data_IF_996610339984
#
_entry.id   IF_996610339984
#
_cell.length_a   1.000
_cell.length_b   1.000
_cell.length_c   1.000
_cell.angle_alpha   90.00
_cell.angle_beta   90.00
_cell.angle_gamma   90.00
#
_symmetry.space_group_name_H-M   'P 1'
#
loop_
_entity.id
_entity.type
_entity.pdbx_description
1 polymer ?
#
# COMPACT_ATOMS: atom_id res chain seq x y z
N UNK A 1 2.71 -25.86 6.50
CA UNK A 1 3.94 -24.61 6.64
C UNK A 1 5.53 -25.21 7.12
N UNK A 2 6.17 -24.94 5.99
CA UNK A 2 7.29 -25.32 5.39
C UNK A 2 8.60 -24.56 6.40
N UNK A 3 9.45 -24.92 7.36
CA UNK A 3 10.47 -24.25 7.86
C UNK A 3 11.02 -23.63 6.59
N UNK A 4 11.61 -22.16 6.56
CA UNK A 4 12.25 -21.03 5.69
C UNK A 4 13.40 -21.22 6.27
N UNK A 5 14.58 -21.38 5.97
CA UNK A 5 15.97 -21.09 6.16
C UNK A 5 16.36 -19.90 5.88
N UNK A 6 16.51 -19.02 6.76
CA UNK A 6 17.20 -17.35 6.37
C UNK A 6 18.81 -17.49 6.62
N UNK A 7 19.49 -17.01 5.27
CA UNK A 7 20.85 -17.30 5.43
C UNK A 7 21.43 -15.51 5.01
N UNK A 8 22.22 -15.34 5.80
CA UNK A 8 22.94 -13.71 6.31
C UNK A 8 24.12 -13.50 5.09
N UNK A 9 24.16 -12.70 4.89
CA UNK A 9 25.40 -12.15 4.07
C UNK A 9 26.52 -12.29 3.91
N UNK A 10 27.33 -12.42 3.62
CA UNK A 10 29.13 -12.54 3.51
C UNK A 10 30.13 -11.99 3.51
N UNK A 11 29.60 -10.66 3.39
CA UNK A 11 30.29 -9.09 4.01
C UNK A 11 30.85 -9.12 5.16
N UNK A 12 31.68 -8.85 5.89
CA UNK A 12 31.73 -9.00 6.92
C UNK A 12 32.36 -7.97 7.48
N UNK A 13 31.91 -6.99 8.56
CA UNK A 13 32.24 -5.74 9.18
C UNK A 13 34.00 -5.73 9.07
N UNK A 14 34.55 -5.09 8.45
CA UNK A 14 36.64 -5.24 8.93
C UNK A 14 36.98 -6.61 8.23
N UNK A 15 36.54 -7.25 7.58
CA UNK A 15 37.03 -8.76 6.75
C UNK A 15 36.62 -8.71 5.18
N UNK A 16 35.57 -7.45 4.89
CA UNK A 16 34.96 -7.53 3.78
C UNK A 16 34.36 -8.69 3.36
N UNK A 17 34.17 -9.04 2.17
CA UNK A 17 33.55 -10.05 1.70
C UNK A 17 34.73 -11.26 1.33
N UNK A 18 33.98 -12.49 2.51
CA UNK A 18 34.55 -13.99 2.36
C UNK A 18 34.07 -14.91 1.67
N UNK A 19 35.45 -15.20 1.03
CA UNK A 19 35.09 -16.71 -0.09
C UNK A 19 34.59 -17.55 0.45
N UNK A 20 34.63 -18.46 -0.54
CA UNK A 20 33.56 -19.84 0.19
C UNK A 20 34.45 -20.89 1.23
N UNK A 21 36.11 -20.49 1.29
CA UNK A 21 36.80 -21.16 2.10
C UNK A 21 37.08 -20.52 3.64
N UNK A 22 36.42 -19.45 3.73
CA UNK A 22 36.26 -18.37 4.40
C UNK A 22 37.82 -17.50 5.24
N UNK A 23 38.17 -17.55 4.01
CA UNK A 23 39.54 -16.49 3.53
C UNK A 23 39.19 -15.30 3.26
N UNK A 24 40.03 -14.29 3.24
CA UNK A 24 40.21 -12.97 3.21
C UNK A 24 41.43 -12.07 3.08
N UNK A 25 41.83 -11.28 2.48
CA UNK A 25 42.92 -10.39 2.85
C UNK A 25 43.35 -10.11 3.78
N UNK A 26 42.06 -9.71 4.90
CA UNK A 26 42.88 -9.27 6.13
C UNK A 26 42.47 -10.53 7.30
N UNK A 27 41.96 -11.57 6.84
CA UNK A 27 42.27 -13.12 7.80
C UNK A 27 41.10 -14.21 7.24
N UNK A 28 41.21 -15.12 8.23
CA UNK A 28 40.46 -15.92 7.89
C UNK A 28 38.60 -15.96 8.92
N UNK A 29 37.86 -16.54 8.08
CA UNK A 29 36.17 -15.93 9.29
C UNK A 29 35.76 -17.56 9.18
N UNK A 30 36.10 -17.90 10.63
CA UNK A 30 35.57 -19.31 10.47
C UNK A 30 33.76 -19.26 10.29
N UNK A 31 32.57 -18.82 10.90
CA UNK A 31 31.40 -19.23 10.11
C UNK A 31 31.53 -19.82 8.65
N UNK A 32 31.98 -18.95 7.89
CA UNK A 32 32.27 -19.30 6.27
C UNK A 32 33.10 -20.52 5.92
N UNK A 33 33.92 -20.65 6.72
CA UNK A 33 35.15 -22.00 6.99
C UNK A 33 34.13 -23.27 7.55
N UNK A 34 33.88 -23.34 8.25
CA UNK A 34 32.89 -24.59 9.31
C UNK A 34 31.51 -24.46 9.19
N UNK A 35 30.73 -23.59 8.42
CA UNK A 35 29.17 -23.81 8.61
C UNK A 35 28.68 -23.12 6.78
N UNK A 36 29.09 -22.01 6.63
CA UNK A 36 28.28 -22.13 4.98
C UNK A 36 29.03 -22.11 3.87
N UNK A 37 30.59 -22.70 3.77
CA UNK A 37 31.16 -23.21 2.97
C UNK A 37 30.88 -24.36 2.84
N UNK A 38 31.31 -25.23 3.99
CA UNK A 38 30.71 -27.14 4.31
C UNK A 38 29.02 -27.24 3.91
N UNK A 39 28.29 -26.77 4.50
CA UNK A 39 26.55 -26.89 3.86
C UNK A 39 26.74 -26.18 2.12
N UNK A 40 27.56 -25.84 1.68
CA UNK A 40 26.76 -25.50 0.21
C UNK A 40 25.88 -24.20 0.35
N UNK A 41 25.82 -23.02 1.45
CA UNK A 41 25.09 -22.33 1.89
C UNK A 41 25.61 -20.88 1.41
N UNK A 42 26.82 -20.77 1.28
CA UNK A 42 27.73 -20.10 0.73
C UNK A 42 27.26 -19.26 -0.23
N UNK A 43 26.77 -17.97 -0.78
CA UNK A 43 26.50 -17.38 -1.97
C UNK A 43 27.60 -16.02 -2.22
N UNK A 44 27.85 -15.43 -3.64
CA UNK A 44 28.67 -14.48 -3.81
C UNK A 44 27.49 -13.14 -3.70
N UNK A 45 28.29 -12.03 -3.92
CA UNK A 45 27.28 -10.58 -3.93
C UNK A 45 26.82 -10.93 -6.08
N UNK A 46 25.37 -10.89 -5.68
CA UNK A 46 25.02 -10.69 -6.92
C UNK A 46 24.21 -9.59 -7.14
N UNK A 47 24.23 -8.13 -6.86
CA UNK A 47 23.91 -6.87 -6.73
C UNK A 47 22.37 -6.92 -6.33
N UNK A 48 22.09 -7.93 -5.56
CA UNK A 48 20.69 -7.66 -4.68
C UNK A 48 20.76 -7.15 -3.24
N UNK A 49 19.77 -6.73 -2.70
CA UNK A 49 19.83 -6.08 -1.25
C UNK A 49 19.60 -7.87 -0.80
N UNK A 50 18.70 -8.66 -0.71
CA UNK A 50 18.46 -9.69 -0.51
C UNK A 50 17.20 -10.20 -1.44
N UNK A 51 17.27 -11.77 -1.35
CA UNK A 51 16.27 -12.56 -2.17
C UNK A 51 15.55 -13.84 -1.86
N UNK A 52 14.52 -14.40 -2.07
CA UNK A 52 13.77 -15.64 -1.73
C UNK A 52 14.25 -17.01 -3.09
N UNK A 53 14.37 -17.74 -2.35
CA UNK A 53 14.33 -18.78 -3.63
C UNK A 53 12.61 -19.40 -3.71
N UNK A 54 12.25 -19.61 -5.23
CA UNK A 54 10.75 -18.95 -5.10
C UNK A 54 10.67 -20.78 -5.91
N UNK A 55 10.10 -22.03 -5.74
CA UNK A 55 9.91 -22.73 -6.89
C UNK A 55 7.88 -22.58 -7.03
N UNK A 56 7.34 -23.07 -8.27
CA UNK A 56 6.14 -23.03 -8.86
C UNK A 56 5.08 -23.91 -7.52
N UNK A 57 5.63 -24.61 -6.88
CA UNK A 57 4.43 -24.75 -5.56
C UNK A 57 5.82 -24.88 -4.39
N UNK A 58 5.47 -24.57 -3.35
CA UNK A 58 6.26 -24.15 -2.24
C UNK A 58 6.53 -25.24 -1.79
N UNK A 59 7.80 -25.50 -1.56
CA UNK A 59 9.19 -26.28 -1.62
C UNK A 59 10.09 -26.47 0.02
N UNK A 60 10.58 -27.25 0.52
CA UNK A 60 11.12 -27.46 1.63
C UNK A 60 12.32 -26.80 1.09
N UNK A 61 12.69 -26.29 0.15
CA UNK A 61 13.97 -26.06 0.05
C UNK A 61 13.88 -23.52 -0.26
N UNK A 62 12.54 -23.81 0.06
CA UNK A 62 12.66 -22.56 -0.50
C UNK A 62 13.26 -21.74 0.74
N UNK A 63 14.34 -20.33 0.78
CA UNK A 63 15.22 -19.74 1.53
C UNK A 63 15.38 -18.17 0.87
N UNK A 64 15.26 -17.63 2.49
CA UNK A 64 15.88 -16.26 2.42
C UNK A 64 17.39 -16.27 2.20
N UNK A 65 17.76 -15.48 1.43
CA UNK A 65 19.24 -14.90 1.60
C UNK A 65 19.56 -13.61 1.82
N UNK A 66 20.27 -13.21 2.34
CA UNK A 66 20.70 -11.74 2.10
C UNK A 66 22.13 -11.48 1.85
N UNK A 67 22.07 -10.50 0.69
CA UNK A 67 23.42 -10.32 0.07
C UNK A 67 24.01 -9.20 0.04
N UNK A 68 23.42 -8.26 0.11
CA UNK A 68 24.24 -6.80 0.33
C UNK A 68 23.70 -6.46 1.67
N UNK A 69 22.09 -6.25 1.91
CA UNK A 69 21.56 -6.36 3.29
C UNK A 69 22.22 -6.63 4.70
N UNK A 70 21.79 -6.49 5.58
CA UNK A 70 22.27 -7.08 6.85
C UNK A 70 20.83 -7.25 7.75
N UNK A 71 20.92 -8.59 8.19
CA UNK A 71 19.64 -9.42 8.18
C UNK A 71 19.69 -8.76 9.75
N UNK A 72 20.15 -8.01 10.74
CA UNK A 72 20.19 -7.31 11.82
C UNK A 72 19.84 -6.35 12.18
N UNK A 73 20.20 -5.60 10.69
CA UNK A 73 19.94 -3.66 10.60
C UNK A 73 17.74 -3.46 10.53
N UNK A 74 17.77 -1.82 10.73
CA UNK A 74 16.49 -1.56 10.68
C UNK A 74 16.29 -1.90 9.00
N UNK A 75 16.74 -1.77 8.07
CA UNK A 75 16.13 -2.46 6.77
C UNK A 75 16.22 -3.94 6.88
N UNK A 76 17.21 -4.86 7.27
CA UNK A 76 17.41 -5.81 7.34
C UNK A 76 16.11 -6.70 7.72
N UNK A 77 15.26 -6.13 8.28
CA UNK A 77 13.77 -6.37 8.90
C UNK A 77 12.92 -6.19 8.30
N UNK A 78 12.94 -5.17 7.62
CA UNK A 78 12.10 -4.91 6.10
C UNK A 78 12.61 -5.84 5.48
N UNK A 79 13.41 -5.81 5.04
CA UNK A 79 14.16 -6.77 3.83
C UNK A 79 13.47 -8.18 4.09
N UNK A 80 13.53 -8.60 5.52
CA UNK A 80 12.88 -10.08 5.36
C UNK A 80 11.86 -10.19 5.89
N UNK A 81 10.61 -9.33 5.82
CA UNK A 81 8.85 -9.13 5.41
C UNK A 81 8.52 -9.03 4.23
N UNK A 82 9.70 -8.44 3.13
CA UNK A 82 9.35 -8.46 2.06
C UNK A 82 9.63 -10.10 1.48
N UNK A 83 10.96 -10.27 1.28
CA UNK A 83 11.36 -11.87 1.02
C UNK A 83 10.33 -13.06 1.50
N UNK A 84 10.30 -12.44 2.64
CA UNK A 84 8.91 -14.43 3.51
C UNK A 84 7.75 -13.48 2.96
N UNK A 85 7.48 -12.59 2.22
CA UNK A 85 6.06 -12.58 1.63
C UNK A 85 6.14 -13.38 0.45
N UNK A 86 7.09 -13.18 -0.53
CA UNK A 86 7.00 -13.85 -1.80
C UNK A 86 6.68 -15.38 -1.43
N UNK A 87 7.31 -15.66 0.01
CA UNK A 87 7.20 -17.56 0.38
C UNK A 87 5.39 -17.37 1.23
N UNK A 88 5.03 -16.57 1.65
CA UNK A 88 4.04 -16.87 2.66
C UNK A 88 2.96 -16.34 2.25
N UNK A 89 2.68 -15.95 0.85
CA UNK A 89 1.56 -15.27 -0.07
C UNK A 89 0.98 -16.64 -0.72
N UNK A 90 1.88 -16.83 -1.21
CA UNK A 90 1.80 -18.55 -1.16
C UNK A 90 1.40 -19.52 -0.67
N UNK A 91 1.73 -19.72 0.58
CA UNK A 91 1.14 -20.52 1.48
C UNK A 91 0.36 -20.12 2.76
N UNK A 92 0.32 -19.09 3.12
CA UNK A 92 -0.43 -18.25 4.02
C UNK A 92 -1.11 -17.55 4.12
N UNK A 93 -0.86 -16.12 3.39
CA UNK A 93 -1.43 -14.76 3.57
C UNK A 93 -2.86 -14.86 2.71
N UNK A 94 -2.66 -15.52 1.60
CA UNK A 94 -3.58 -15.31 0.81
C UNK A 94 -4.37 -16.88 0.80
N UNK A 95 -4.64 -17.50 1.91
CA UNK A 95 -5.49 -18.37 2.07
C UNK A 95 -5.59 -19.83 1.47
N UNK A 96 -4.41 -20.21 0.50
CA UNK A 96 -4.27 -21.23 -0.63
C UNK A 96 -4.74 -20.74 -2.01
N UNK A 97 -5.77 -19.19 -1.92
CA UNK A 97 -5.87 -19.50 -3.40
C UNK A 97 -4.64 -18.68 -4.39
N UNK A 98 -3.58 -18.19 -3.76
CA UNK A 98 -2.39 -17.54 -4.38
C UNK A 98 -3.10 -16.68 -4.83
N UNK A 99 -1.72 -15.91 -6.03
CA UNK A 99 -2.01 -14.42 -6.63
C UNK A 99 -2.98 -14.15 -7.17
N UNK A 100 -3.71 -13.08 -7.28
CA UNK A 100 -4.79 -12.45 -7.85
C UNK A 100 -4.25 -12.44 -9.47
N UNK A 101 -4.81 -13.05 -10.31
CA UNK A 101 -4.49 -12.94 -12.11
C UNK A 101 -4.26 -11.94 -12.66
N UNK A 102 -2.96 -11.93 -13.11
CA UNK A 102 -2.55 -10.22 -13.65
C UNK A 102 -1.19 -10.19 -12.91
N UNK A 103 -1.02 -10.10 -11.83
CA UNK A 103 0.06 -9.84 -10.96
C UNK A 103 0.82 -10.86 -10.54
N UNK A 104 2.40 -10.11 -10.29
CA UNK A 104 2.92 -11.20 -9.53
C UNK A 104 3.81 -10.80 -8.15
N UNK A 105 4.58 -11.39 -7.93
CA UNK A 105 5.04 -11.73 -6.37
C UNK A 105 5.88 -10.05 -5.85
N UNK A 106 5.65 -9.17 -6.34
CA UNK A 106 6.45 -8.00 -6.38
C UNK A 106 5.22 -7.43 -6.08
N UNK A 107 4.24 -7.04 -6.51
CA UNK A 107 2.49 -6.63 -6.44
C UNK A 107 2.57 -6.85 -4.85
N UNK A 108 2.68 -7.42 -4.43
CA UNK A 108 2.45 -8.06 -2.62
C UNK A 108 3.31 -7.79 -1.50
N UNK A 109 4.81 -7.93 -1.71
CA UNK A 109 5.68 -7.22 -1.06
C UNK A 109 5.67 -6.04 -0.64
N UNK A 110 6.40 -4.89 -1.59
CA UNK A 110 6.74 -3.62 -1.31
C UNK A 110 5.54 -2.60 -1.39
N UNK A 111 5.60 -2.29 -0.35
CA UNK A 111 4.10 -1.10 -0.50
C UNK A 111 3.08 -1.96 -0.18
N UNK A 112 2.71 -3.42 0.07
CA UNK A 112 1.47 -4.43 0.62
C UNK A 112 2.11 -4.77 2.26
N UNK A 113 2.72 -6.18 1.94
CA UNK A 113 3.29 -6.52 2.75
C UNK A 113 4.54 -6.61 3.22
N UNK A 114 4.80 -5.71 2.93
CA UNK A 114 6.35 -5.54 4.00
C UNK A 114 6.39 -4.52 4.85
N UNK A 115 6.93 -4.62 5.86
CA UNK A 115 7.05 -4.20 6.91
C UNK A 115 8.04 -2.38 6.38
N UNK A 116 7.25 -1.41 6.61
CA UNK A 116 8.21 -0.32 6.32
C UNK A 116 8.94 0.04 7.54
N UNK A 117 10.39 0.23 7.05
CA UNK A 117 11.32 0.40 7.97
C UNK A 117 11.65 2.00 7.87
N UNK A 118 12.52 2.94 8.75
CA UNK A 118 12.87 4.02 8.77
C UNK A 118 13.96 4.57 8.06
N UNK A 119 14.78 3.10 7.58
CA UNK A 119 16.32 3.24 7.05
C UNK A 119 16.66 3.28 5.39
N UNK A 120 14.97 2.48 5.02
CA UNK A 120 15.12 2.20 3.73
C UNK A 120 14.86 3.60 2.71
N UNK A 121 15.79 2.93 1.72
CA UNK A 121 16.06 4.01 0.48
C UNK A 121 15.37 3.94 -0.71
N UNK A 122 14.30 3.14 -0.44
CA UNK A 122 13.33 2.84 -1.51
C UNK A 122 11.65 3.78 -1.71
N UNK A 123 11.76 4.67 -0.15
CA UNK A 123 10.80 5.54 -0.16
C UNK A 123 9.56 4.71 0.69
N UNK A 124 9.45 3.57 1.22
CA UNK A 124 8.33 2.67 1.47
C UNK A 124 7.86 2.98 3.16
N UNK A 125 8.43 3.63 3.86
CA UNK A 125 8.15 4.96 4.78
C UNK A 125 7.58 6.10 4.17
N UNK A 126 6.40 5.65 4.69
CA UNK A 126 5.32 7.02 4.67
C UNK A 126 4.31 6.44 3.22
N UNK A 127 4.52 5.15 2.77
CA UNK A 127 3.85 4.60 2.24
C UNK A 127 2.28 3.77 2.60
N UNK A 128 1.55 3.13 1.81
CA UNK A 128 0.58 2.24 2.25
C UNK A 128 1.31 1.06 2.31
N UNK A 129 0.67 0.50 3.91
CA UNK A 129 1.72 -0.31 4.10
C UNK A 129 1.07 -0.76 6.13
N UNK A 130 1.41 -1.58 6.55
CA UNK A 130 1.39 -2.32 7.76
C UNK A 130 2.69 -2.62 8.83
N UNK A 131 2.63 -2.39 9.70
CA UNK A 131 3.82 -2.61 10.51
C UNK A 131 3.67 -4.16 10.97
N UNK A 132 4.53 -4.75 10.83
CA UNK A 132 4.38 -6.58 11.28
C UNK A 132 5.08 -7.04 12.19
N UNK A 133 6.60 -6.44 12.29
CA UNK A 133 7.58 -6.25 12.75
C UNK A 133 8.54 -5.44 13.64
N UNK A 134 8.14 -4.33 13.50
CA UNK A 134 9.30 -3.27 14.53
C UNK A 134 7.91 -2.89 15.64
N UNK A 135 8.92 -3.06 16.95
CA UNK A 135 8.39 -2.22 18.10
C UNK A 135 8.85 -1.02 18.36
N UNK A 136 8.02 -0.47 18.23
CA UNK A 136 7.46 1.30 18.56
C UNK A 136 6.98 1.96 19.43
N UNK A 137 7.35 3.08 20.14
CA UNK A 137 6.81 4.11 21.07
C UNK A 137 5.05 4.44 20.62
N UNK A 138 4.51 4.53 20.69
CA UNK A 138 2.97 5.04 20.63
C UNK A 138 3.55 7.02 21.42
N UNK A 139 4.11 7.95 20.41
CA UNK A 139 5.08 8.92 21.17
C UNK A 139 4.15 10.32 19.77
N UNK A 140 3.11 9.90 19.06
CA UNK A 140 2.64 10.73 18.13
C UNK A 140 3.72 10.95 16.98
N UNK A 141 4.99 9.94 16.86
CA UNK A 141 5.98 9.68 15.40
C UNK A 141 5.10 8.96 14.24
N UNK A 142 4.86 7.95 14.56
CA UNK A 142 4.51 6.62 14.42
C UNK A 142 3.44 7.27 13.15
N UNK A 143 3.08 6.31 12.05
CA UNK A 143 2.46 5.93 10.76
C UNK A 143 1.82 4.87 10.40
N UNK A 144 2.16 3.82 11.32
CA UNK A 144 1.46 2.61 11.54
C UNK A 144 1.17 2.20 12.71
N UNK A 145 0.41 1.43 13.04
CA UNK A 145 0.35 0.02 14.23
C UNK A 145 2.21 0.73 14.87
N UNK A 146 1.88 0.88 16.18
CA UNK A 146 3.19 1.25 17.09
C UNK A 146 3.97 -0.02 17.05
N UNK A 147 3.13 -1.63 17.52
CA UNK A 147 3.66 -2.69 17.60
C UNK A 147 2.93 -3.38 17.18
N UNK A 148 3.57 -4.28 16.17
CA UNK A 148 2.38 -5.75 15.96
C UNK A 148 1.75 -6.67 17.32
N UNK A 149 2.47 -6.96 18.04
CA UNK A 149 2.36 -7.46 19.12
C UNK A 149 0.69 -7.22 20.46
N UNK A 150 0.52 -6.05 19.75
CA UNK A 150 -1.17 -5.67 20.55
C UNK A 150 -2.03 -5.95 19.57
N UNK A 151 -2.07 -6.41 18.09
CA UNK A 151 -3.16 -6.97 16.94
C UNK A 151 -3.04 -8.74 17.37
N UNK A 152 -4.06 -8.84 18.75
CA UNK A 152 -4.12 -10.46 18.92
C UNK A 152 -4.90 -11.12 18.17
N UNK A 153 -5.68 -10.48 17.20
CA UNK A 153 -6.64 -11.75 16.53
C UNK A 153 -7.11 -10.96 15.33
N UNK A 154 -7.69 -11.51 14.83
CA UNK A 154 -8.39 -11.18 13.15
C UNK A 154 -9.08 -10.01 13.19
N UNK A 155 -9.85 -10.15 14.35
CA UNK A 155 -10.61 -9.11 14.44
C UNK A 155 -10.24 -7.81 14.68
N UNK A 156 -8.97 -7.67 16.08
CA UNK A 156 -7.95 -6.69 16.35
C UNK A 156 -7.55 -6.19 14.76
N UNK A 157 -6.74 -7.04 14.01
CA UNK A 157 -6.33 -6.20 13.07
C UNK A 157 -7.49 -5.81 11.74
N UNK A 158 -8.42 -5.87 11.48
CA UNK A 158 -9.36 -6.08 10.61
C UNK A 158 -9.98 -4.68 11.44
N UNK A 159 -10.09 -4.38 12.85
CA UNK A 159 -10.15 -3.00 13.54
C UNK A 159 -9.70 -2.33 13.26
N UNK A 160 -7.99 -2.15 13.54
CA UNK A 160 -6.69 -1.22 13.50
C UNK A 160 -7.22 -1.09 11.71
N UNK A 161 -7.10 -2.17 10.48
CA UNK A 161 -7.10 -1.84 9.29
C UNK A 161 -9.03 -0.52 8.66
N UNK A 162 -9.79 -1.13 9.58
CA UNK A 162 -10.95 -0.21 9.47
C UNK A 162 -10.48 1.35 9.57
N UNK A 163 -9.95 1.93 11.17
CA UNK A 163 -9.55 2.66 11.46
C UNK A 163 -8.71 3.45 10.67
N UNK A 164 -7.54 2.97 10.43
CA UNK A 164 -6.24 3.04 9.20
C UNK A 164 -6.94 3.93 7.92
N UNK A 165 -8.05 2.79 7.57
CA UNK A 165 -8.35 3.23 6.00
C UNK A 165 -9.76 4.56 6.53
N UNK A 166 -10.25 4.46 7.26
CA UNK A 166 -11.09 5.67 7.55
C UNK A 166 -10.82 6.74 8.33
N UNK A 167 -9.78 7.25 8.68
CA UNK A 167 -8.66 8.07 9.02
C UNK A 167 -8.03 9.00 7.68
N UNK A 168 -7.53 7.92 6.78
CA UNK A 168 -7.25 8.35 5.82
C UNK A 168 -7.94 8.88 4.60
N UNK A 169 -9.46 8.63 4.67
CA UNK A 169 -10.64 8.76 4.00
C UNK A 169 -11.34 10.25 4.41
N UNK A 170 -11.29 10.33 5.68
CA UNK A 170 -11.51 11.22 6.47
C UNK A 170 -10.57 12.87 6.07
N UNK A 171 -9.58 12.73 5.53
CA UNK A 171 -8.22 13.18 5.38
C UNK A 171 -8.47 13.69 4.03
N UNK A 172 -8.54 12.53 3.30
CA UNK A 172 -8.86 13.13 1.69
C UNK A 172 -10.15 13.63 0.90
N UNK A 173 -11.20 13.54 2.24
CA UNK A 173 -12.29 14.33 2.07
C UNK A 173 -12.54 15.71 2.41
N UNK A 174 -11.61 16.45 3.97
CA UNK A 174 -11.28 17.58 4.22
C UNK A 174 -10.62 18.47 3.20
N UNK A 175 -9.86 17.64 2.54
CA UNK A 175 -8.79 17.83 1.72
C UNK A 175 -9.38 18.50 0.08
N UNK A 176 -9.98 16.98 -0.14
CA UNK A 176 -11.06 17.38 -1.24
C UNK A 176 -12.19 18.94 -1.72
N UNK A 177 -12.70 18.64 -0.04
CA UNK A 177 -13.69 19.93 0.25
C UNK A 177 -12.93 21.37 0.08
N UNK A 178 -11.79 21.21 0.56
CA UNK A 178 -10.94 22.58 0.77
C UNK A 178 -10.58 22.94 -1.10
N UNK A 179 -9.72 22.09 -1.91
CA UNK A 179 -9.58 22.27 -3.27
C UNK A 179 -11.00 22.84 -3.71
N UNK A 180 -12.10 22.03 -3.38
CA UNK A 180 -13.87 22.83 -4.52
C UNK A 180 -14.13 24.34 -3.81
N UNK A 181 -13.67 24.37 -2.59
CA UNK A 181 -13.91 25.67 -2.00
C UNK A 181 -12.65 26.76 -2.27
N UNK A 182 -11.68 26.44 -2.57
CA UNK A 182 -10.64 27.24 -2.66
C UNK A 182 -10.04 27.40 -4.28
N UNK A 183 -10.39 26.57 -4.83
CA UNK A 183 -9.53 26.51 -6.35
C UNK A 183 -10.27 27.19 -7.28
N UNK A 184 -9.88 28.76 -7.53
CA UNK A 184 -10.29 29.27 -8.58
C UNK A 184 -10.08 29.00 -9.94
N UNK A 185 -9.12 28.24 -10.05
CA UNK A 185 -8.69 28.11 -11.72
C UNK A 185 -8.81 26.76 -12.13
N UNK A 186 -7.86 26.05 -13.35
CA UNK A 186 -7.70 24.76 -13.35
C UNK A 186 -7.64 23.67 -12.34
N UNK A 187 -8.25 22.45 -12.65
CA UNK A 187 -8.21 21.49 -11.87
C UNK A 187 -6.77 21.08 -11.32
N UNK A 188 -5.76 21.07 -12.58
CA UNK A 188 -4.73 20.97 -12.54
C UNK A 188 -3.49 21.04 -12.03
N UNK A 189 -3.85 22.21 -11.27
CA UNK A 189 -3.48 22.88 -10.24
C UNK A 189 -2.94 21.95 -8.97
N UNK A 190 -4.27 20.72 -8.61
CA UNK A 190 -3.96 19.99 -7.39
C UNK A 190 -4.20 18.19 -7.81
N UNK A 191 -5.19 18.33 -9.20
CA UNK A 191 -5.30 16.91 -9.45
C UNK A 191 -4.61 16.42 -10.71
N UNK A 192 -4.52 14.96 -11.10
CA UNK A 192 -4.26 14.46 -12.00
C UNK A 192 -5.14 13.18 -12.28
N UNK A 193 -5.50 12.02 -13.08
CA UNK A 193 -5.70 11.30 -13.73
C UNK A 193 -4.91 9.64 -13.62
N UNK A 194 -5.75 8.98 -12.77
CA UNK A 194 -5.53 7.48 -12.79
C UNK A 194 -6.45 6.82 -13.74
N UNK A 195 -5.86 6.84 -14.89
CA UNK A 195 -6.90 6.49 -16.17
C UNK A 195 -6.50 4.66 -16.36
N UNK A 196 -7.84 3.81 -17.26
CA UNK A 196 -7.13 2.50 -17.64
C UNK A 196 -6.11 2.71 -18.96
N UNK A 197 -5.18 2.11 -19.02
CA UNK A 197 -4.80 1.58 -20.55
C UNK A 197 -4.93 0.24 -20.95
N UNK A 198 -5.36 -0.52 -21.75
CA UNK A 198 -5.20 -1.72 -21.94
C UNK A 198 -3.95 -2.20 -22.21
N UNK A 199 -3.64 -3.49 -21.55
CA UNK A 199 -2.61 -4.31 -21.76
C UNK A 199 -1.85 -4.57 -22.43
N UNK A 200 -0.97 -3.97 -23.19
CA UNK A 200 -0.12 -4.05 -24.85
C UNK A 200 1.15 -5.45 -24.24
N UNK A 201 1.55 -6.14 -25.59
CA UNK A 201 2.94 -6.83 -24.97
C UNK A 201 3.96 -6.00 -24.39
N UNK A 202 4.07 -7.17 -23.26
CA UNK A 202 5.79 -6.65 -22.50
C UNK A 202 5.65 -7.83 -22.02
N UNK A 203 7.33 -7.58 -21.22
CA UNK A 203 7.85 -9.02 -20.52
C UNK A 203 6.92 -9.18 -19.19
N UNK A 204 6.78 -10.98 -18.95
CA UNK A 204 6.12 -11.38 -17.92
C UNK A 204 4.51 -11.09 -18.60
N UNK A 205 4.01 -10.08 -19.47
CA UNK A 205 2.51 -9.90 -19.22
C UNK A 205 1.71 -10.48 -20.26
N UNK A 206 1.02 -11.96 -19.87
CA UNK A 206 -0.04 -13.43 -20.58
C UNK A 206 -0.93 -12.49 -20.95
N UNK A 207 -1.85 -11.16 -20.66
CA UNK A 207 -3.16 -10.74 -20.47
C UNK A 207 -2.85 -9.23 -21.44
N UNK A 208 -3.83 -9.51 -22.67
CA UNK A 208 -3.27 -8.90 -23.50
C UNK A 208 -4.85 -8.13 -24.32
N UNK A 209 -5.13 -6.93 -24.41
CA UNK A 209 -6.06 -5.83 -25.01
C UNK A 209 -7.10 -6.02 -23.83
N UNK A 210 -8.26 -5.35 -24.68
CA UNK A 210 -9.32 -5.47 -23.63
C UNK A 210 -10.12 -7.09 -23.25
N UNK A 211 -10.23 -7.43 -22.20
CA UNK A 211 -10.90 -6.48 -20.58
C UNK A 211 -9.65 -5.94 -20.00
N UNK A 212 -8.50 -6.68 -20.18
CA UNK A 212 -7.47 -6.45 -19.50
C UNK A 212 -6.28 -5.47 -19.15
N UNK A 213 -6.87 -4.09 -18.13
CA UNK A 213 -5.99 -3.61 -17.77
C UNK A 213 -4.88 -2.61 -17.04
N UNK A 214 -3.86 -2.48 -17.20
CA UNK A 214 -3.04 -1.52 -16.33
C UNK A 214 -3.85 0.01 -16.08
N UNK A 215 -2.85 0.66 -14.66
CA UNK A 215 -2.88 1.98 -14.40
C UNK A 215 -2.21 2.87 -15.36
N UNK A 216 -2.83 3.87 -15.63
CA UNK A 216 -2.44 5.13 -16.76
C UNK A 216 -2.91 6.52 -15.77
N UNK A 217 -1.54 7.06 -14.96
CA UNK A 217 -1.36 7.99 -14.69
C UNK A 217 -0.68 8.94 -15.51
N UNK A 218 -1.33 9.96 -15.73
CA UNK A 218 -1.55 10.89 -16.72
C UNK A 218 -2.47 12.39 -15.76
N UNK A 219 -1.30 13.39 -16.54
CA UNK A 219 -2.25 14.85 -16.31
C UNK A 219 -3.63 14.94 -17.00
N UNK A 220 -4.30 15.63 -16.32
CA UNK A 220 -5.73 16.32 -16.85
C UNK A 220 -5.52 16.61 -18.24
N UNK A 221 -6.71 16.21 -19.06
CA UNK A 221 -7.02 16.96 -20.35
C UNK A 221 -7.25 18.12 -20.22
N UNK A 222 -7.73 18.49 -21.57
CA UNK A 222 -8.41 20.42 -21.46
C UNK A 222 -9.76 20.28 -20.84
N UNK A 223 -10.42 19.20 -21.11
CA UNK A 223 -12.00 19.09 -20.70
C UNK A 223 -11.99 18.91 -18.89
N UNK A 224 -11.01 18.03 -18.55
CA UNK A 224 -10.87 17.78 -17.09
C UNK A 224 -10.47 19.06 -15.94
N UNK A 225 -9.34 19.97 -16.68
CA UNK A 225 -9.07 20.97 -16.10
C UNK A 225 -10.01 21.87 -15.89
N UNK A 226 -10.99 22.24 -16.94
CA UNK A 226 -12.24 23.23 -17.04
C UNK A 226 -13.23 22.69 -16.15
N UNK A 227 -13.33 21.32 -15.82
CA UNK A 227 -14.69 20.74 -15.45
C UNK A 227 -15.21 21.22 -14.00
N UNK A 228 -16.04 22.01 -13.71
CA UNK A 228 -16.38 22.18 -12.31
C UNK A 228 -16.24 20.85 -11.37
N UNK A 229 -15.25 20.76 -10.43
CA UNK A 229 -16.00 20.17 -9.73
C UNK A 229 -15.61 20.76 -7.82
N UNK A 230 -17.27 20.01 -7.53
CA UNK A 230 -18.38 20.11 -6.31
C UNK A 230 -18.39 19.18 -5.77
N UNK A 231 -18.32 17.86 -6.04
CA UNK A 231 -18.18 16.86 -4.99
C UNK A 231 -17.53 16.08 -5.13
N UNK A 232 -17.04 14.88 -4.19
CA UNK A 232 -16.46 13.85 -4.02
C UNK A 232 -16.68 12.89 -5.16
N UNK A 233 -17.59 12.55 -5.36
CA UNK A 233 -18.72 11.48 -6.12
C UNK A 233 -17.74 11.98 -7.53
N UNK A 234 -17.99 12.92 -7.76
CA UNK A 234 -17.15 13.52 -9.17
C UNK A 234 -15.70 13.41 -9.32
N UNK A 235 -14.61 13.35 -7.84
CA UNK A 235 -13.78 12.97 -8.01
C UNK A 235 -13.28 11.83 -8.29
N UNK A 236 -14.57 10.42 -7.59
CA UNK A 236 -14.73 9.21 -7.63
C UNK A 236 -14.68 8.33 -8.87
N UNK A 237 -16.11 9.35 -9.49
CA UNK A 237 -16.18 8.77 -11.05
C UNK A 237 -15.47 8.91 -12.27
N UNK A 238 -14.76 10.38 -12.12
CA UNK A 238 -13.37 10.72 -12.97
C UNK A 238 -12.34 9.97 -12.61
N UNK A 239 -12.16 9.00 -11.49
CA UNK A 239 -10.62 8.47 -11.61
C UNK A 239 -9.78 9.57 -10.91
N UNK A 240 -9.65 10.74 -10.68
CA UNK A 240 -9.00 11.94 -10.22
C UNK A 240 -8.51 11.35 -9.03
N UNK A 241 -6.98 11.65 -8.86
CA UNK A 241 -5.83 11.63 -7.80
C UNK A 241 -5.63 13.18 -7.03
N UNK A 242 -4.52 13.19 -6.39
CA UNK A 242 -4.07 14.42 -6.27
C UNK A 242 -2.83 14.25 -7.15
N UNK A 243 -2.05 15.28 -7.04
CA UNK A 243 -0.91 15.65 -7.92
C UNK A 243 0.11 14.74 -6.63
N UNK A 244 0.13 15.57 -5.55
CA UNK A 244 1.05 15.30 -4.38
C UNK A 244 0.98 13.81 -4.20
N UNK A 245 2.24 13.47 -4.31
CA UNK A 245 2.38 11.62 -4.15
C UNK A 245 2.32 11.16 -5.31
N UNK A 246 1.81 11.78 -6.28
CA UNK A 246 1.83 10.72 -7.49
C UNK A 246 2.88 11.58 -8.73
N UNK A 247 4.35 11.36 -8.48
CA UNK A 247 5.22 12.28 -8.92
C UNK A 247 5.05 11.82 -10.38
N UNK A 248 5.14 10.94 -10.93
CA UNK A 248 5.21 10.00 -12.33
C UNK A 248 4.39 9.62 -12.79
N UNK A 249 4.16 10.27 -14.42
CA UNK A 249 3.15 10.13 -15.55
C UNK A 249 4.04 8.44 -16.01
N UNK A 250 3.14 7.85 -16.17
CA UNK A 250 2.87 6.53 -17.06
C UNK A 250 2.11 5.61 -16.83
N UNK A 251 2.64 4.01 -17.29
CA UNK A 251 1.30 3.33 -17.19
C UNK A 251 2.02 2.41 -15.96
N UNK A 252 1.43 1.90 -14.88
CA UNK A 252 1.75 0.72 -13.87
C UNK A 252 1.25 -0.61 -13.85
N UNK A 253 2.33 -1.55 -14.15
CA UNK A 253 1.68 -2.75 -14.47
C UNK A 253 1.85 -3.95 -13.43
N UNK A 254 0.72 -4.39 -12.53
CA UNK A 254 1.69 -5.12 -11.27
C UNK A 254 2.36 -6.64 -11.48
N UNK A 255 2.27 -7.70 -12.71
CA UNK A 255 3.15 -8.40 -13.00
C UNK A 255 4.71 -7.88 -13.98
N UNK A 256 4.74 -6.73 -13.83
CA UNK A 256 6.02 -6.43 -14.30
C UNK A 256 6.87 -5.77 -13.31
N UNK A 257 8.60 -6.22 -13.16
CA UNK A 257 9.00 -5.57 -11.78
C UNK A 257 9.51 -4.02 -12.07
N UNK A 258 9.22 -3.60 -13.37
CA UNK A 258 9.07 -2.11 -13.62
C UNK A 258 8.79 -0.73 -13.02
N UNK A 259 7.43 -1.66 -12.47
CA UNK A 259 6.39 -0.74 -11.79
C UNK A 259 5.67 -1.86 -10.76
N UNK A 260 6.01 -2.56 -10.41
CA UNK A 260 5.52 -3.85 -9.50
C UNK A 260 6.23 -3.84 -7.72
N UNK A 261 7.08 -2.56 -7.79
CA UNK A 261 7.92 -2.32 -6.83
C UNK A 261 7.19 -0.81 -6.40
N UNK A 262 6.32 -0.57 -7.05
CA UNK A 262 5.34 1.22 -6.99
C UNK A 262 4.57 0.69 -5.94
N UNK A 263 5.37 1.90 -4.87
CA UNK A 263 4.26 2.38 -3.48
C UNK A 263 3.33 3.20 -3.60
N UNK A 264 2.34 3.04 -3.11
CA UNK A 264 1.09 4.39 -3.11
C UNK A 264 1.53 4.85 -1.65
N UNK A 265 2.05 6.30 -1.59
CA UNK A 265 1.91 7.54 -0.52
C UNK A 265 0.42 7.59 -0.28
N UNK A 266 1.09 7.22 1.44
CA UNK A 266 -0.69 7.19 2.48
C UNK A 266 -1.58 8.75 1.79
N UNK A 267 -0.65 9.88 2.13
CA UNK A 267 -0.86 11.37 1.57
C UNK A 267 -1.35 11.60 0.73
N UNK A 268 -1.41 10.59 -0.55
CA UNK A 268 -1.69 10.63 -1.63
C UNK A 268 -3.79 10.66 -1.92
N UNK A 269 -4.35 11.18 -1.90
CA UNK A 269 -5.75 11.15 -2.11
C UNK A 269 -5.97 10.46 -3.69
N UNK A 270 -6.64 9.03 -3.45
CA UNK A 270 -7.20 8.49 -4.84
C UNK A 270 -8.31 7.90 -4.43
N UNK A 271 -9.23 8.69 -5.44
CA UNK A 271 -10.68 9.05 -5.08
C UNK A 271 -11.18 7.51 -6.04
N UNK A 272 -11.18 7.35 -7.59
CA UNK A 272 -11.73 6.55 -7.64
C UNK A 272 -11.12 5.20 -7.72
N UNK A 273 -11.54 4.16 -7.79
CA UNK A 273 -11.52 2.47 -8.22
C UNK A 273 -10.78 1.90 -8.82
N UNK A 274 -10.78 2.75 -10.35
CA UNK A 274 -10.53 2.20 -11.60
C UNK A 274 -11.12 0.60 -12.27
N UNK A 275 -12.44 0.68 -11.70
CA UNK A 275 -12.91 -0.49 -11.47
C UNK A 275 -12.83 -1.39 -12.95
N UNK A 276 -12.18 -2.67 -12.61
CA UNK A 276 -11.75 -3.20 -13.70
C UNK A 276 -12.66 -4.50 -14.57
N UNK A 277 -12.94 -4.77 -15.39
CA UNK A 277 -14.00 -6.06 -16.27
C UNK A 277 -12.35 -7.45 -15.76
N UNK A 278 -11.54 -7.25 -15.71
CA UNK A 278 -10.59 -8.25 -15.53
C UNK A 278 -9.53 -7.76 -14.69
N UNK A 279 -8.01 -7.90 -14.70
CA UNK A 279 -6.98 -7.66 -14.28
C UNK A 279 -6.95 -5.96 -13.74
N UNK A 280 -6.43 -5.43 -12.81
CA UNK A 280 -6.05 -4.21 -12.62
C UNK A 280 -4.72 -3.73 -12.65
N UNK A 281 -4.35 -2.49 -12.52
CA UNK A 281 -3.07 -1.73 -12.70
C UNK A 281 -2.51 -1.89 -11.25
N UNK A 282 -1.43 -1.62 -10.79
CA UNK A 282 -0.10 -1.50 -9.55
C UNK A 282 -0.84 -0.64 -8.78
N UNK A 283 -0.99 0.25 -9.10
CA UNK A 283 -1.22 1.49 -7.70
C UNK A 283 -2.86 1.64 -7.65
N UNK A 284 -3.83 0.96 -8.21
CA UNK A 284 -5.61 0.61 -8.25
C UNK A 284 -5.90 -1.12 -7.39
N UNK A 285 -4.21 -1.66 -7.42
CA UNK A 285 -4.46 -3.04 -6.77
C UNK A 285 -4.25 -2.78 -5.31
N UNK A 286 -2.90 -2.06 -5.44
CA UNK A 286 -2.78 -1.46 -3.70
C UNK A 286 -3.75 -1.08 -2.62
N UNK A 287 -4.04 0.27 -3.57
CA UNK A 287 -4.93 1.14 -3.04
C UNK A 287 -5.94 0.24 -2.66
N UNK A 288 -6.65 0.01 -3.48
CA UNK A 288 -8.12 -1.02 -3.28
C UNK A 288 -8.17 -2.08 -2.37
N UNK A 289 -6.70 -2.87 -2.62
CA UNK A 289 -6.89 -3.76 -1.68
C UNK A 289 -6.79 -3.47 -0.08
N UNK A 290 -6.17 -2.54 0.26
CA UNK A 290 -6.08 -1.26 1.90
C UNK A 290 -7.51 -1.31 1.64
N UNK A 291 -8.41 -0.54 0.90
CA UNK A 291 -9.32 0.17 1.56
C UNK A 291 -10.59 -0.96 0.90
N UNK A 292 -10.09 -2.35 0.42
CA UNK A 292 -11.35 -3.30 0.79
C UNK A 292 -11.00 -4.14 2.21
N UNK A 293 -9.72 -4.26 2.72
CA UNK A 293 -9.24 -4.68 3.81
C UNK A 293 -10.32 -3.93 4.58
N UNK A 294 -10.16 -3.11 5.03
CA UNK A 294 -10.58 -1.25 5.71
C UNK A 294 -12.09 -1.84 6.10
N UNK A 295 -12.63 -1.83 5.06
CA UNK A 295 -14.13 -1.85 4.68
C UNK A 295 -15.05 -3.62 5.49
N UNK A 296 -14.49 -4.60 4.50
CA UNK A 296 -14.67 -5.94 4.42
C UNK A 296 -14.22 -6.43 4.95
N UNK A 297 -12.86 -6.44 5.91
CA UNK A 297 -12.21 -6.89 6.56
C UNK A 297 -11.07 -7.80 6.10
N UNK A 298 -10.44 -8.91 6.52
CA UNK A 298 -9.30 -9.65 6.76
C UNK A 298 -9.71 -10.64 5.16
N UNK A 299 -10.69 -11.27 5.56
CA UNK A 299 -11.70 -12.61 4.71
C UNK A 299 -11.97 -12.43 3.59
N UNK A 300 -13.12 -11.51 3.41
CA UNK A 300 -13.61 -10.93 2.57
C UNK A 300 -13.06 -9.51 1.83
N UNK A 301 -12.58 -9.11 2.16
CA UNK A 301 -12.09 -7.60 1.69
C UNK A 301 -10.63 -8.22 1.13
N UNK A 302 -9.96 -8.51 2.17
CA UNK A 302 -8.39 -8.44 1.83
C UNK A 302 -8.09 -9.62 0.32
N UNK A 303 -8.31 -10.92 1.10
CA UNK A 303 -8.26 -12.27 0.26
C UNK A 303 -8.92 -12.02 -0.87
N UNK A 304 -10.24 -11.58 -0.80
CA UNK A 304 -11.24 -11.70 -2.02
C UNK A 304 -10.93 -10.90 -2.95
N UNK A 305 -10.16 -9.47 -2.27
CA UNK A 305 -9.71 -9.05 -3.76
C UNK A 305 -8.12 -8.95 -3.82
N UNK A 306 -7.16 -9.50 -3.10
CA UNK A 306 -5.64 -9.63 -3.64
C UNK A 306 -5.68 -11.32 -3.89
N UNK A 307 -6.76 -12.29 -3.81
CA UNK A 307 -6.14 -13.62 -3.98
C UNK A 307 -7.00 -13.49 -5.39
N UNK A 308 -7.06 -15.02 -5.77
CA UNK A 308 -8.02 -16.08 -6.92
C UNK A 308 -9.07 -16.25 -6.67
N UNK A 309 -9.16 -16.05 -4.69
CA UNK A 309 -10.43 -16.77 -4.17
C UNK A 309 -11.70 -16.98 -5.10
N UNK A 310 -12.21 -15.80 -6.16
CA UNK A 310 -13.18 -15.93 -6.88
C UNK A 310 -13.12 -16.09 -8.03
N UNK A 311 -11.81 -16.65 -8.48
CA UNK A 311 -11.73 -16.63 -10.34
C UNK A 311 -12.41 -18.05 -10.83
N UNK A 312 -12.35 -19.15 -10.44
CA UNK A 312 -13.31 -20.03 -10.65
C UNK A 312 -14.91 -19.84 -10.75
N UNK A 313 -15.23 -18.94 -9.66
CA UNK A 313 -16.67 -18.67 -9.77
C UNK A 313 -16.85 -17.61 -10.67
N UNK A 314 -16.17 -16.18 -11.16
CA UNK A 314 -15.91 -15.77 -12.47
C UNK A 314 -15.69 -16.39 -13.68
N UNK A 315 -15.05 -17.19 -13.72
CA UNK A 315 -15.19 -18.39 -15.26
C UNK A 315 -16.03 -18.60 -15.29
N UNK A 316 -17.07 -19.56 -14.45
CA UNK A 316 -18.46 -20.25 -14.39
C UNK A 316 -19.34 -19.37 -15.36
N UNK A 317 -19.18 -17.57 -14.53
CA UNK A 317 -20.63 -16.96 -14.64
C UNK A 317 -19.62 -16.35 -16.00
N UNK A 318 -19.22 -16.60 -16.93
CA UNK A 318 -18.62 -16.05 -18.49
C UNK A 318 -18.12 -15.20 -18.63
N UNK A 319 -17.05 -14.54 -17.10
CA UNK A 319 -16.77 -13.58 -17.32
C UNK A 319 -15.44 -13.62 -17.98
N UNK A 320 -14.50 -12.80 -18.54
CA UNK A 320 -13.28 -12.93 -19.43
C UNK A 320 -11.92 -13.08 -18.19
N UNK A 321 -12.34 -12.44 -17.18
CA UNK A 321 -10.97 -12.79 -16.10
C UNK A 321 -11.96 -12.40 -14.59
N UNK A 322 -11.10 -12.59 -13.63
CA UNK A 322 -10.95 -11.77 -12.62
C UNK A 322 -11.31 -10.14 -12.54
N UNK A 323 -12.41 -9.59 -12.56
CA UNK A 323 -12.74 -8.38 -12.47
C UNK A 323 -13.17 -8.05 -11.00
N UNK A 324 -12.85 -6.61 -10.97
CA UNK A 324 -13.38 -6.26 -9.68
C UNK A 324 -14.18 -5.84 -9.19
N UNK A 325 -15.29 -5.76 -10.54
CA UNK A 325 -16.79 -5.94 -10.52
C UNK A 325 -17.14 -7.06 -10.35
N UNK A 326 -17.02 -8.30 -10.43
CA UNK A 326 -17.49 -9.54 -9.94
C UNK A 326 -16.98 -9.72 -8.62
N UNK A 327 -15.62 -9.18 -8.01
CA UNK A 327 -15.14 -8.97 -6.53
C UNK A 327 -16.22 -8.38 -5.51
N UNK A 328 -16.65 -7.03 -5.82
CA UNK A 328 -17.10 -6.34 -5.46
C UNK A 328 -18.90 -6.60 -5.27
N UNK A 329 -19.08 -7.16 -6.02
CA UNK A 329 -20.81 -7.83 -6.02
C UNK A 329 -20.98 -9.08 -5.10
N UNK A 330 -19.26 -9.50 -4.99
CA UNK A 330 -19.22 -11.12 -4.36
C UNK A 330 -19.45 -10.59 -2.51
N UNK A 331 -17.89 -9.67 -2.37
CA UNK A 331 -18.04 -9.42 -1.33
C UNK A 331 -19.20 -8.81 -0.47
N UNK A 332 -19.25 -8.10 -0.89
CA UNK A 332 -20.73 -6.60 -0.67
C UNK A 332 -22.08 -7.66 -0.69
N UNK A 333 -22.46 -8.87 -1.14
CA UNK A 333 -23.17 -9.62 -1.09
C UNK A 333 -24.54 -9.00 -2.12
N UNK A 334 -24.10 -8.28 -3.25
CA UNK A 334 -24.92 -7.71 -4.47
C UNK A 334 -25.13 -6.32 -4.15
N UNK A 335 -24.69 -5.33 -2.82
CA UNK A 335 -24.89 -4.26 -2.66
C UNK A 335 -24.20 -2.87 -3.24
N UNK A 336 -23.24 -3.90 -4.18
CA UNK A 336 -22.34 -2.67 -4.83
C UNK A 336 -21.93 -3.68 -6.14
N UNK A 337 -21.62 -2.84 -7.40
CA UNK A 337 -21.80 -3.12 -8.50
C UNK A 337 -20.43 -2.83 -9.10
N UNK A 338 -19.83 -1.64 -8.69
CA UNK A 338 -18.49 -1.12 -8.92
C UNK A 338 -17.93 -0.62 -7.84
N UNK A 339 -16.69 -0.48 -7.67
CA UNK A 339 -16.04 -0.04 -6.50
C UNK A 339 -16.09 1.43 -6.33
N UNK A 340 -15.99 2.10 -7.23
CA UNK A 340 -17.09 4.07 -7.26
C UNK A 340 -18.42 3.61 -6.84
N UNK A 341 -19.10 2.81 -7.16
CA UNK A 341 -20.48 3.21 -5.71
C UNK A 341 -20.15 2.99 -4.61
N UNK A 342 -19.34 1.99 -4.37
CA UNK A 342 -18.93 1.44 -2.93
C UNK A 342 -18.09 2.71 -2.37
N UNK A 343 -16.93 3.23 -3.21
CA UNK A 343 -16.15 4.21 -2.65
C UNK A 343 -16.95 5.45 -2.32
N UNK A 344 -18.45 5.83 -2.93
CA UNK A 344 -18.92 6.84 -2.65
C UNK A 344 -19.71 6.66 -1.50
N UNK A 345 -20.27 5.20 -1.25
CA UNK A 345 -20.91 5.22 -0.06
C UNK A 345 -19.91 5.20 1.27
N UNK A 346 -18.54 4.54 0.82
CA UNK A 346 -18.14 4.95 2.89
C UNK A 346 -17.08 6.08 2.51
N UNK A 347 -17.04 6.89 2.06
CA UNK A 347 -16.59 8.57 2.28
C UNK A 347 -18.21 9.63 2.59
N UNK A 348 -19.00 8.70 2.16
CA UNK A 348 -20.23 9.38 2.87
C UNK A 348 -20.56 9.05 4.54
N UNK A 349 -20.27 7.43 4.60
CA UNK A 349 -20.40 7.13 5.99
C UNK A 349 -19.05 7.80 6.57
N UNK A 350 -17.70 7.78 6.19
CA UNK A 350 -16.46 8.61 7.21
C UNK A 350 -16.96 9.85 6.95
N UNK A 351 -17.14 10.68 6.37
CA UNK A 351 -18.04 12.12 6.23
C UNK A 351 -18.90 12.32 8.01
N UNK A 352 -20.37 11.12 7.90
CA UNK A 352 -20.66 11.20 8.55
C UNK A 352 -20.19 10.67 10.17
N UNK A 353 -19.63 9.88 10.09
CA UNK A 353 -18.51 9.59 11.29
C UNK A 353 -17.86 11.16 11.77
N UNK A 354 -17.04 11.55 10.47
CA UNK A 354 -16.40 12.53 11.21
C UNK A 354 -16.46 13.80 11.71
N UNK A 355 -17.95 14.07 11.18
CA UNK A 355 -19.36 15.36 11.73
C UNK A 355 -19.97 15.08 13.57
N UNK A 356 -19.91 13.46 13.82
CA UNK A 356 -20.08 13.39 15.14
C UNK A 356 -19.04 13.53 16.00
N UNK A 357 -18.42 13.55 15.63
CA UNK A 357 -16.65 13.73 16.08
C UNK A 357 -15.74 12.71 16.33
N UNK A 358 -14.80 12.77 16.55
CA UNK A 358 -13.50 12.26 16.60
C UNK A 358 -12.48 12.28 17.81
N UNK A 359 -11.55 10.98 18.04
CA UNK A 359 -10.56 11.06 19.49
C UNK A 359 -9.91 12.91 19.23
N UNK A 360 -9.47 13.60 20.47
CA UNK A 360 -9.51 14.82 20.37
C UNK A 360 -8.05 14.58 20.08
N UNK A 361 -7.71 15.62 19.06
CA UNK A 361 -6.32 15.82 18.79
C UNK A 361 -5.03 16.93 19.29
N UNK A 362 -4.28 17.43 19.09
CA UNK A 362 -3.66 18.39 19.40
C UNK A 362 -3.01 19.10 17.96
N UNK A 363 -3.25 20.27 17.38
CA UNK A 363 -2.31 20.60 15.98
C UNK A 363 -1.98 22.21 16.59
N UNK A 364 -0.71 21.85 16.46
CA UNK A 364 0.19 23.91 16.51
C UNK A 364 -0.92 24.39 18.01
N UNK A 365 -0.49 23.85 18.90
CA UNK A 365 -1.31 23.97 20.20
C UNK A 365 -2.86 24.08 20.43
N UNK A 366 -3.46 23.70 19.33
CA UNK A 366 -4.81 23.57 19.26
C UNK A 366 -5.58 22.17 19.54
N UNK A 367 -6.41 22.07 20.54
CA UNK A 367 -7.29 20.77 20.67
C UNK A 367 -8.63 21.17 19.93
N UNK A 368 -8.72 19.98 18.95
CA UNK A 368 -9.58 19.53 17.74
C UNK A 368 -10.41 18.10 18.22
N UNK A 369 -11.83 18.33 18.04
CA UNK A 369 -12.23 17.49 18.16
C UNK A 369 -13.80 17.21 17.44
N UNK A 370 -14.03 18.19 16.12
CA UNK A 370 -14.52 18.31 15.56
C UNK A 370 -14.40 18.69 14.18
N UNK A 371 -15.46 17.86 13.00
CA UNK A 371 -15.18 18.00 11.61
C UNK A 371 -15.12 19.59 10.94
N UNK A 372 -15.70 20.69 11.54
CA UNK A 372 -15.55 21.36 11.02
C UNK A 372 -14.77 22.27 11.24
N UNK A 373 -13.72 22.63 12.40
CA UNK A 373 -12.79 23.07 12.60
C UNK A 373 -11.30 22.71 12.00
N UNK A 374 -11.44 21.28 11.74
CA UNK A 374 -10.34 20.88 10.85
C UNK A 374 -10.92 21.02 9.10
N UNK A 375 -11.89 21.09 8.79
CA UNK A 375 -12.35 21.92 7.48
C UNK A 375 -11.72 23.11 7.55
N UNK A 376 -11.65 24.07 8.46
CA UNK A 376 -11.03 25.53 8.09
C UNK A 376 -9.80 25.62 8.46
N UNK A 377 -9.00 24.74 9.21
CA UNK A 377 -7.53 24.53 8.81
C UNK A 377 -7.00 23.64 7.14
N UNK A 378 -7.75 22.92 6.56
CA UNK A 378 -7.21 21.79 5.45
C UNK A 378 -7.87 23.39 4.30
N UNK A 379 -8.98 24.51 4.38
CA UNK A 379 -9.05 25.45 3.64
C UNK A 379 -8.35 26.12 3.42
N UNK A 380 -7.46 26.93 4.90
CA UNK A 380 -6.09 27.31 5.09
C UNK A 380 -5.39 27.41 4.46
N UNK A 381 -4.86 25.74 4.56
CA UNK A 381 -3.33 25.28 4.16
C UNK A 381 -3.74 24.66 2.53
N UNK A 382 -4.77 24.26 1.84
CA UNK A 382 -4.96 24.66 0.45
C UNK A 382 -5.02 25.96 -0.05
N UNK A 383 -5.73 26.89 0.38
CA UNK A 383 -5.51 28.30 -0.01
C UNK A 383 -4.12 28.62 -0.15
N UNK A 384 -3.39 28.39 0.49
CA UNK A 384 -1.74 29.29 0.81
C UNK A 384 -1.30 28.31 -0.11
N UNK A 385 -1.27 27.24 -0.56
CA UNK A 385 -0.62 26.11 -1.09
C UNK A 385 -0.90 26.21 -2.84
N UNK A 386 -2.57 26.67 -3.10
CA UNK A 386 -2.78 27.25 -4.21
C UNK A 386 -2.22 28.84 -4.70
N UNK A 387 -2.43 29.58 -3.74
CA UNK A 387 -1.54 30.71 -3.98
C UNK A 387 0.18 30.39 -4.01
N UNK A 388 0.59 29.64 -3.18
CA UNK A 388 2.36 29.25 -3.71
C UNK A 388 2.66 28.47 -4.50
N UNK A 389 1.74 27.41 -5.49
CA UNK A 389 1.81 26.92 -6.33
C UNK A 389 2.40 25.56 -5.90
N UNK A 390 1.81 24.98 -4.91
CA UNK A 390 2.68 23.63 -4.56
C UNK A 390 1.58 23.08 -3.52
N UNK A 391 1.75 22.28 -2.52
CA UNK A 391 1.09 21.59 -1.71
C UNK A 391 1.18 20.93 -0.59
N UNK A 392 2.42 22.00 0.15
CA UNK A 392 3.66 21.94 1.19
C UNK A 392 2.76 21.86 2.38
N UNK A 393 1.88 22.38 2.52
CA UNK A 393 0.93 23.44 4.04
C UNK A 393 0.05 22.25 3.99
N UNK A 394 -0.54 21.86 3.13
CA UNK A 394 -1.55 20.54 2.90
C UNK A 394 -1.36 19.19 3.10
N UNK A 395 -0.49 18.82 2.24
CA UNK A 395 0.32 17.40 3.18
C UNK A 395 1.23 17.40 4.45
N UNK A 396 1.65 18.60 5.03
CA UNK A 396 2.11 18.71 6.53
C UNK A 396 0.89 18.47 7.48
N UNK A 397 0.47 19.26 7.17
CA UNK A 397 -1.23 19.31 7.65
C UNK A 397 -1.73 17.89 7.77
N UNK A 398 -1.82 17.17 6.57
CA UNK A 398 -2.64 16.03 6.79
C UNK A 398 -2.01 14.71 7.01
N UNK A 399 -0.22 14.93 7.13
CA UNK A 399 0.48 14.07 7.69
C UNK A 399 0.26 14.31 9.57
N UNK A 400 0.68 15.47 9.85
CA UNK A 400 0.09 15.42 11.50
C UNK A 400 -0.67 15.38 11.74
N UNK A 401 -1.95 15.10 11.22
CA UNK A 401 -3.68 15.31 11.85
C UNK A 401 -3.13 13.99 12.07
N UNK A 402 -3.19 12.97 11.11
CA UNK A 402 -3.27 11.85 10.88
C UNK A 402 -2.45 10.89 12.28
N UNK A 403 -0.96 11.49 12.21
CA UNK A 403 -0.30 10.97 13.46
C UNK A 403 -0.96 10.99 14.42
N UNK A 404 -1.35 12.72 14.91
CA UNK A 404 -2.32 12.60 16.19
C UNK A 404 -3.55 11.80 16.28
N UNK A 405 -4.41 11.58 14.89
CA UNK A 405 -5.28 10.45 14.98
C UNK A 405 -5.14 9.40 15.31
N UNK A 406 -3.86 8.34 14.79
CA UNK A 406 -3.32 7.08 15.49
C UNK A 406 -2.91 7.16 16.54
N UNK A 407 -2.08 7.95 16.60
CA UNK A 407 -1.46 7.72 18.58
C UNK A 407 -2.82 8.63 19.67
N UNK A 408 -3.76 8.97 19.48
CA UNK A 408 -5.21 9.45 20.46
C UNK A 408 -6.12 8.29 20.33
N UNK A 409 -5.70 7.34 19.06
CA UNK A 409 -5.77 6.30 19.27
C UNK A 409 -6.31 4.47 19.75
N UNK A 410 -4.55 4.95 20.16
CA UNK A 410 -4.02 3.82 20.70
C UNK A 410 -3.74 2.84 20.04
N UNK A 411 -2.91 3.97 18.63
CA UNK A 411 -2.40 3.06 17.50
C UNK A 411 -3.23 2.48 16.43
N UNK A 412 -4.59 2.91 16.42
CA UNK A 412 -5.83 2.80 15.86
C UNK A 412 -6.47 1.14 16.30
N UNK A 413 -5.79 0.80 17.60
CA UNK A 413 -6.63 -0.40 18.11
C UNK A 413 -7.68 0.13 19.17
N UNK A 414 -7.67 1.55 19.02
CA UNK A 414 -8.78 2.02 20.42
C UNK A 414 -10.08 2.41 18.98
N UNK A 415 -10.70 3.41 19.88
CA UNK A 415 -12.20 3.85 18.86
C UNK A 415 -11.17 5.26 18.79
N UNK A 416 -11.49 5.33 16.80
CA UNK A 416 -11.39 6.85 16.22
C UNK A 416 -12.37 7.93 16.51
N UNK A 417 -13.40 6.56 16.16
CA UNK A 417 -14.63 8.16 15.77
C UNK A 417 -15.66 7.93 17.75
N UNK A 418 -16.30 9.28 17.69
CA UNK A 418 -16.96 9.05 18.69
C UNK A 418 -18.19 8.60 18.39
N UNK A 419 -18.83 7.34 18.92
CA UNK A 419 -20.24 6.83 19.36
C UNK A 419 -21.05 7.46 19.10
#
# INVERSE_FOLDING_TARGET
>A
MVPTAVWDNQDVPGLGWVDRMGHTKNGDFAPIREFYGPTGKWHGNNGLGAYATLYDNPQPQEAVYYVIASLISDYGTSAFTHETTHINDRMAYLGGWRHREGTYVEAFAQGMLQSPSLTNYNGEYRSLGLNMAYERPNDGTQIYNPNPNTLQSREAIDHYMKNYNEALMMLDYLEATAVFNKNTSTNDKWFKKIDKKWREQAEGNKLIGEPHQWDLVRDLNDDEKNTKLTSIDQLVDGNFATKHGLPRNGHYRPEGYDTAYTVVNMMTGIYGGNTSKSATGSISFKHNTFRMWGYFGYLDGFIGYASNKYKQESKAAGRPGLGDDFIIEKVSGGKFHTLEEWKKEWFKEVKAKGEKGFVEIEIDGEKISNYARLQELFNKAVENDLKAGNSKQTVALKEKVYKQLLQKSDGFAGNLFKA
#
